data_IF_719315232708
#
_entry.id   IF_719315232708
#
_cell.length_a   1.000
_cell.length_b   1.000
_cell.length_c   1.000
_cell.angle_alpha   90.00
_cell.angle_beta   90.00
_cell.angle_gamma   90.00
#
_symmetry.space_group_name_H-M   'P 1'
#
loop_
_entity.id
_entity.type
_entity.pdbx_description
1 polymer ?
#
# COMPACT_ATOMS: atom_id res chain seq x y z
N UNK A 1 -14.45 -8.52 -7.33
CA UNK A 1 -14.67 -8.71 -5.68
C UNK A 1 -14.79 -10.29 -5.27
N UNK A 2 -13.36 -10.76 -4.81
CA UNK A 2 -13.40 -12.06 -4.12
C UNK A 2 -14.22 -11.86 -2.34
N UNK A 3 -14.91 -13.42 -1.76
CA UNK A 3 -15.03 -13.18 -1.11
C UNK A 3 -14.25 -13.01 0.11
N UNK A 4 -14.09 -12.27 1.47
CA UNK A 4 -13.73 -12.21 2.50
C UNK A 4 -13.98 -13.40 3.37
N UNK A 5 -12.42 -13.93 3.92
CA UNK A 5 -13.17 -14.90 4.53
C UNK A 5 -13.80 -14.44 6.32
N UNK A 6 -14.41 -15.08 6.73
CA UNK A 6 -15.15 -14.92 7.68
C UNK A 6 -15.28 -16.05 8.99
N UNK A 7 -14.51 -15.12 9.98
CA UNK A 7 -14.45 -16.43 11.57
C UNK A 7 -15.02 -15.19 12.04
N UNK A 8 -16.38 -15.69 12.75
CA UNK A 8 -16.78 -15.41 13.79
C UNK A 8 -17.23 -14.07 13.94
N UNK A 9 -17.78 -13.34 11.99
CA UNK A 9 -18.16 -12.33 12.18
C UNK A 9 -16.93 -11.12 11.88
N UNK A 10 -15.61 -11.34 11.90
CA UNK A 10 -14.74 -11.04 11.57
C UNK A 10 -14.50 -11.20 9.79
N UNK A 11 -14.26 -10.25 9.40
CA UNK A 11 -14.29 -10.09 7.48
C UNK A 11 -12.50 -10.19 7.56
N UNK A 12 -11.88 -10.90 6.58
CA UNK A 12 -10.81 -10.23 6.09
C UNK A 12 -10.93 -10.12 4.78
N UNK A 13 -10.22 -8.68 3.92
CA UNK A 13 -10.04 -8.47 2.64
C UNK A 13 -8.46 -7.91 2.55
N UNK A 14 -8.39 -8.04 0.93
CA UNK A 14 -7.19 -6.94 0.93
C UNK A 14 -6.49 -6.72 -0.46
N UNK A 15 -5.45 -6.16 -0.56
CA UNK A 15 -5.15 -6.03 -1.83
C UNK A 15 -3.75 -5.53 -2.61
N UNK A 16 -2.95 -6.63 -3.02
CA UNK A 16 -1.50 -7.08 -3.61
C UNK A 16 -1.24 -6.03 -4.63
N UNK A 17 -0.71 -4.68 -4.78
CA UNK A 17 -0.09 -4.85 -5.96
C UNK A 17 0.77 -4.78 -6.82
N UNK A 18 1.64 -5.62 -7.32
CA UNK A 18 3.11 -5.38 -7.45
C UNK A 18 3.74 -5.79 -9.02
N UNK A 19 4.79 -5.19 -9.13
CA UNK A 19 4.94 -4.97 -10.74
C UNK A 19 6.48 -5.42 -10.95
N UNK A 20 6.84 -5.92 -12.35
CA UNK A 20 7.93 -6.81 -12.13
C UNK A 20 8.52 -5.96 -13.39
N UNK A 21 9.93 -5.98 -13.46
CA UNK A 21 10.26 -5.27 -14.96
C UNK A 21 11.46 -5.69 -15.50
N UNK A 22 11.63 -6.41 -16.76
CA UNK A 22 13.36 -6.62 -17.38
C UNK A 22 13.02 -5.89 -18.24
N UNK A 23 14.69 -5.51 -18.00
CA UNK A 23 15.22 -4.93 -18.83
C UNK A 23 16.54 -5.45 -19.76
N UNK A 24 16.06 -5.48 -21.13
CA UNK A 24 16.84 -6.42 -22.46
C UNK A 24 17.94 -5.31 -22.42
N UNK A 25 17.90 -4.19 -22.06
CA UNK A 25 19.65 -3.49 -22.69
C UNK A 25 20.41 -4.37 -21.41
N UNK A 26 20.76 -5.14 -20.42
CA UNK A 26 21.71 -5.15 -19.60
C UNK A 26 22.36 -4.72 -18.98
N UNK A 27 21.87 -3.39 -18.32
CA UNK A 27 22.72 -1.68 -17.75
C UNK A 27 23.37 -2.92 -16.35
N UNK A 28 24.54 -2.34 -16.40
CA UNK A 28 25.62 -3.05 -15.51
C UNK A 28 25.42 -2.85 -14.09
N UNK A 29 25.41 -3.76 -13.68
CA UNK A 29 24.79 -4.13 -11.88
C UNK A 29 25.07 -2.87 -11.16
N UNK A 30 24.58 -1.82 -10.28
CA UNK A 30 24.60 -1.07 -9.04
C UNK A 30 23.98 -1.71 -8.38
N UNK A 31 25.12 -1.58 -7.02
CA UNK A 31 24.02 -2.00 -5.28
C UNK A 31 22.78 -0.98 -5.86
N UNK A 32 21.64 -1.45 -5.49
CA UNK A 32 20.36 0.08 -5.70
C UNK A 32 20.69 0.56 -3.92
N UNK A 33 20.15 1.72 -3.74
CA UNK A 33 20.28 2.46 -2.52
C UNK A 33 19.28 1.27 -2.03
N UNK A 34 19.52 1.65 -0.61
CA UNK A 34 18.71 0.91 0.60
C UNK A 34 17.90 1.88 0.38
N UNK A 35 16.56 0.95 0.49
CA UNK A 35 15.01 2.30 0.52
C UNK A 35 15.20 2.68 2.02
N UNK A 36 15.65 4.23 2.42
CA UNK A 36 15.56 4.35 3.48
C UNK A 36 14.31 5.05 3.53
N UNK A 37 13.24 4.67 3.13
CA UNK A 37 11.97 5.14 3.70
C UNK A 37 10.58 3.93 3.30
N UNK A 38 10.24 3.81 4.41
CA UNK A 38 8.99 2.62 4.69
C UNK A 38 7.57 3.69 3.61
N UNK A 39 7.93 4.77 3.31
CA UNK A 39 6.83 5.55 2.96
C UNK A 39 7.81 6.34 0.99
N UNK A 40 8.51 5.98 0.62
CA UNK A 40 8.93 5.73 -0.57
C UNK A 40 8.81 4.47 -1.35
N UNK A 41 7.67 3.92 -0.93
CA UNK A 41 7.77 2.38 -1.74
C UNK A 41 7.42 2.36 -3.05
N UNK A 42 7.58 3.59 -3.76
CA UNK A 42 7.79 3.95 -5.56
C UNK A 42 9.02 3.31 -5.92
N UNK A 43 9.03 2.55 -7.81
CA UNK A 43 9.98 2.62 -8.37
C UNK A 43 11.08 2.72 -7.51
N UNK A 44 11.90 1.78 -7.48
CA UNK A 44 13.40 1.67 -6.84
C UNK A 44 14.26 3.24 -7.75
N UNK A 45 15.10 4.10 -7.96
CA UNK A 45 15.20 5.26 -8.30
C UNK A 45 15.85 4.43 -9.63
N UNK A 46 16.62 5.18 -10.82
CA UNK A 46 17.17 4.33 -11.57
C UNK A 46 18.80 3.91 -11.11
N UNK A 47 19.26 2.81 -12.16
CA UNK A 47 20.37 2.37 -11.82
C UNK A 47 21.47 2.99 -11.70
N UNK A 48 21.65 4.59 -12.67
CA UNK A 48 22.94 5.58 -12.08
C UNK A 48 21.94 6.52 -11.32
N UNK A 49 20.77 6.81 -10.93
CA UNK A 49 20.41 7.96 -10.58
C UNK A 49 19.98 9.01 -11.34
N UNK A 50 20.39 9.24 -12.64
CA UNK A 50 20.30 10.25 -13.44
C UNK A 50 18.89 10.42 -13.99
N UNK A 51 18.54 9.05 -14.17
CA UNK A 51 16.98 9.23 -15.35
C UNK A 51 16.09 8.47 -14.35
N UNK A 52 14.49 8.73 -14.41
CA UNK A 52 13.77 7.87 -14.14
C UNK A 52 13.87 6.59 -14.93
N UNK A 53 13.68 6.35 -16.21
CA UNK A 53 13.92 5.53 -17.18
C UNK A 53 15.17 4.30 -17.19
N UNK A 54 16.03 4.73 -16.71
CA UNK A 54 17.38 3.50 -16.13
C UNK A 54 17.02 2.78 -15.46
N UNK A 55 16.61 1.92 -15.85
CA UNK A 55 16.05 0.79 -14.90
C UNK A 55 16.62 -0.41 -14.93
N UNK A 56 16.69 -1.19 -13.92
CA UNK A 56 17.59 -1.71 -13.77
C UNK A 56 17.26 -3.48 -14.50
N UNK A 57 18.55 -4.33 -14.63
CA UNK A 57 18.25 -5.33 -15.37
C UNK A 57 17.21 -5.77 -15.14
N UNK A 58 17.12 -6.82 -13.63
CA UNK A 58 15.74 -7.38 -13.15
C UNK A 58 15.62 -6.51 -11.57
N UNK A 59 14.24 -6.41 -11.54
CA UNK A 59 13.39 -5.45 -11.08
C UNK A 59 12.03 -5.84 -10.53
N UNK A 60 12.05 -5.78 -9.29
CA UNK A 60 10.65 -6.40 -8.54
C UNK A 60 10.03 -5.09 -7.49
N UNK A 61 9.08 -4.73 -7.81
CA UNK A 61 8.73 -3.61 -6.07
C UNK A 61 7.31 -3.62 -6.48
N UNK A 62 6.84 -3.47 -4.94
CA UNK A 62 5.51 -3.73 -4.35
C UNK A 62 4.62 -1.90 -4.53
N UNK A 63 3.90 -1.82 -4.94
CA UNK A 63 3.02 -0.64 -5.70
C UNK A 63 1.84 -0.37 -4.38
N UNK A 64 1.91 -1.36 -3.46
CA UNK A 64 0.33 -1.37 -2.70
C UNK A 64 0.32 -2.86 -2.21
N UNK A 65 0.23 -2.55 -0.69
CA UNK A 65 -0.08 -3.83 -0.25
C UNK A 65 -1.60 -3.17 0.94
N UNK A 66 -2.38 -3.71 0.92
CA UNK A 66 -3.99 -3.08 1.46
C UNK A 66 -4.21 -4.38 2.32
N UNK A 67 -4.56 -4.22 3.35
CA UNK A 67 -5.01 -4.70 4.45
C UNK A 67 -6.28 -4.65 5.35
N UNK A 68 -7.40 -4.65 5.01
CA UNK A 68 -9.05 -4.34 5.88
C UNK A 68 -9.34 -5.67 6.56
N UNK A 69 -9.23 -5.10 8.32
CA UNK A 69 -10.06 -6.61 8.82
C UNK A 69 -11.32 -5.69 9.47
N UNK A 70 -12.63 -6.53 9.47
CA UNK A 70 -13.84 -6.08 9.81
C UNK A 70 -14.70 -6.46 10.64
N UNK A 71 -15.04 -6.30 11.25
CA UNK A 71 -16.34 -6.38 12.59
C UNK A 71 -17.68 -6.12 12.32
N UNK A 72 -18.55 -6.79 12.09
CA UNK A 72 -19.72 -5.46 12.05
C UNK A 72 -20.43 -6.63 13.06
N UNK A 73 -20.85 -6.01 14.15
CA UNK A 73 -22.19 -6.50 15.46
C UNK A 73 -22.90 -5.72 15.90
N UNK A 74 -23.85 -6.03 16.63
CA UNK A 74 -24.76 -5.35 17.67
C UNK A 74 -24.22 -4.68 18.40
N UNK A 75 -23.39 -5.19 19.44
CA UNK A 75 -22.45 -4.00 20.24
C UNK A 75 -21.40 -3.70 20.03
N UNK A 76 -20.78 -4.11 19.13
CA UNK A 76 -19.22 -3.79 18.98
C UNK A 76 -18.85 -4.12 17.69
N UNK A 77 -18.57 -2.63 16.89
CA UNK A 77 -18.56 -2.96 15.32
C UNK A 77 -16.93 -2.30 15.39
N UNK A 78 -16.01 -2.66 14.47
CA UNK A 78 -14.12 -2.22 13.95
C UNK A 78 -14.31 -2.29 12.39
N UNK A 79 -13.67 -1.18 12.63
CA UNK A 79 -12.74 -1.58 11.50
C UNK A 79 -11.16 -0.97 11.09
N UNK A 80 -10.45 -2.04 10.60
CA UNK A 80 -8.59 -1.36 11.10
C UNK A 80 -8.35 -1.71 9.26
N UNK A 81 -7.70 -0.53 8.88
CA UNK A 81 -6.91 -0.92 7.35
C UNK A 81 -5.58 0.09 7.51
N UNK A 82 -4.90 -1.18 7.12
CA UNK A 82 -3.24 -1.56 6.95
C UNK A 82 -3.11 -0.99 5.52
N UNK A 83 -2.61 -0.41 5.46
CA UNK A 83 -2.22 0.58 3.87
C UNK A 83 -0.62 0.70 3.99
N UNK A 84 0.12 -0.24 2.78
CA UNK A 84 1.65 0.05 2.52
C UNK A 84 2.04 0.09 0.95
N UNK A 85 2.62 1.36 0.67
CA UNK A 85 3.39 1.29 -0.47
C UNK A 85 3.04 2.77 -1.16
N UNK A 86 3.92 2.90 -2.36
CA UNK A 86 3.74 4.27 -2.79
C UNK A 86 2.39 4.98 -3.50
N UNK A 87 1.46 3.80 -3.37
CA UNK A 87 -0.05 4.16 -3.71
C UNK A 87 -0.72 4.67 -2.55
N UNK A 88 -0.38 3.84 -1.44
CA UNK A 88 -1.06 4.08 -0.16
C UNK A 88 -0.75 5.65 0.65
N UNK A 89 0.69 6.34 -0.03
CA UNK A 89 1.01 7.56 0.42
C UNK A 89 0.04 8.76 -0.13
N UNK A 90 0.27 8.18 -1.56
CA UNK A 90 -0.83 9.36 -2.73
C UNK A 90 -1.88 9.19 -2.04
N UNK A 91 -2.65 8.08 -1.86
CA UNK A 91 -4.07 8.22 -1.05
C UNK A 91 -4.45 8.63 -0.15
N UNK A 92 -3.19 8.58 1.11
CA UNK A 92 -3.20 9.32 2.18
C UNK A 92 -2.74 10.87 1.70
N UNK A 93 -2.28 11.74 0.95
CA UNK A 93 -2.08 12.81 0.39
C UNK A 93 -3.39 13.71 -0.30
N UNK A 94 -4.07 12.65 -0.94
CA UNK A 94 -5.45 12.82 -1.49
C UNK A 94 -6.27 13.24 -0.52
N UNK A 95 -6.27 12.86 0.69
CA UNK A 95 -7.28 12.83 2.19
C UNK A 95 -7.00 14.16 3.16
N UNK A 96 -5.33 14.79 2.49
CA UNK A 96 -5.52 15.84 3.21
C UNK A 96 -6.53 17.42 3.27
N UNK A 97 -7.44 16.60 2.79
CA UNK A 97 -8.74 18.22 2.24
C UNK A 97 -10.14 17.58 2.36
N UNK A 98 -10.23 16.26 3.13
CA UNK A 98 -11.76 15.95 2.86
C UNK A 98 -11.64 14.29 3.88
N UNK A 99 -12.93 14.65 5.01
CA UNK A 99 -12.92 13.46 5.31
C UNK A 99 -12.58 13.20 6.51
N UNK A 100 -12.74 14.19 7.98
CA UNK A 100 -12.86 13.40 9.28
C UNK A 100 -13.72 12.53 9.93
N UNK A 101 -13.32 11.40 9.68
CA UNK A 101 -14.81 10.19 9.65
C UNK A 101 -14.67 10.65 11.55
N UNK A 102 -15.38 11.97 11.79
CA UNK A 102 -16.03 11.91 13.19
C UNK A 102 -16.94 10.99 13.58
N UNK A 103 -16.85 9.86 14.21
CA UNK A 103 -17.59 8.98 14.90
C UNK A 103 -17.64 9.65 16.19
N UNK A 104 -19.31 10.14 16.10
CA UNK A 104 -19.73 10.99 17.05
C UNK A 104 -20.39 9.74 17.97
N UNK A 105 -19.82 9.32 19.15
CA UNK A 105 -20.36 9.03 20.39
C UNK A 105 -20.99 9.39 20.99
N UNK A 106 -22.31 8.62 20.31
CA UNK A 106 -23.92 9.53 21.22
C UNK A 106 -23.83 8.09 22.35
N UNK A 107 -23.56 8.70 23.32
CA UNK A 107 -23.70 8.18 24.75
C UNK A 107 -24.95 8.17 25.07
N UNK A 108 -26.02 7.54 24.86
CA UNK A 108 -27.59 7.57 25.66
C UNK A 108 -27.54 7.38 27.42
N UNK A 109 -27.61 8.42 27.85
CA UNK A 109 -28.16 8.39 29.26
C UNK A 109 -29.24 7.25 30.18
#
# INVERSE_FOLDING_TARGET
MTPAAALNGVSFSGLLDVYYAYNFNRPAPTTPPASTSVGTAGLPPGNTNLRYYDQYHNQIALSLAELEVKRSGTEVSFLIDLDFGHAADINAAANLGTSTQVIDEVSKH
#
